data_IF_164578173876
#
_entry.id   IF_164578173876
#
_cell.length_a   1.000
_cell.length_b   1.000
_cell.length_c   1.000
_cell.angle_alpha   90.00
_cell.angle_beta   90.00
_cell.angle_gamma   90.00
#
_symmetry.space_group_name_H-M   'P 1'
#
loop_
_entity.id
_entity.type
_entity.pdbx_description
1 polymer ?
#
# COMPACT_ATOMS: atom_id res chain seq x y z
N UNK A 1 49.88 -31.79 5.54
CA UNK A 1 49.28 -31.12 4.49
C UNK A 1 47.93 -31.20 5.03
N UNK A 2 47.05 -29.83 6.09
CA UNK A 2 46.95 -28.30 5.28
C UNK A 2 45.28 -28.86 5.47
N UNK A 3 44.67 -28.43 6.27
CA UNK A 3 44.23 -26.84 6.24
C UNK A 3 42.72 -27.21 5.42
N UNK A 4 41.44 -26.90 6.01
CA UNK A 4 40.32 -26.76 5.75
C UNK A 4 39.39 -26.72 7.02
N UNK A 5 39.07 -25.45 7.61
CA UNK A 5 38.81 -24.30 7.11
C UNK A 5 37.35 -23.91 7.86
N UNK A 6 37.17 -23.56 8.96
CA UNK A 6 36.07 -23.27 9.53
C UNK A 6 34.76 -22.14 8.63
N UNK A 7 34.47 -22.66 8.14
CA UNK A 7 33.13 -21.77 7.20
C UNK A 7 32.07 -21.96 8.11
N UNK A 8 32.14 -20.44 8.73
CA UNK A 8 30.88 -19.85 10.06
C UNK A 8 29.93 -19.66 9.10
N UNK A 9 28.82 -20.34 9.89
CA UNK A 9 27.19 -20.63 10.08
C UNK A 9 26.55 -18.76 9.85
N UNK A 10 26.28 -18.20 8.82
CA UNK A 10 25.54 -17.20 8.35
C UNK A 10 24.13 -17.47 8.20
N UNK A 11 23.40 -17.42 9.44
CA UNK A 11 22.26 -17.16 9.85
C UNK A 11 20.99 -16.10 8.89
N UNK A 12 20.87 -16.69 7.92
CA UNK A 12 19.88 -16.39 7.04
C UNK A 12 18.86 -17.03 7.45
N UNK A 13 17.53 -17.20 7.57
CA UNK A 13 16.44 -17.62 7.31
C UNK A 13 16.01 -17.56 5.89
N UNK A 14 16.89 -18.26 5.33
CA UNK A 14 16.63 -18.45 3.75
C UNK A 14 15.36 -19.63 3.40
N UNK A 15 14.32 -20.15 2.78
CA UNK A 15 13.76 -20.77 2.46
C UNK A 15 14.60 -21.91 1.96
N UNK A 16 14.68 -22.77 1.80
CA UNK A 16 15.21 -23.99 1.03
C UNK A 16 14.95 -24.76 0.71
N UNK A 17 13.91 -24.88 -0.75
CA UNK A 17 13.20 -25.55 -1.47
C UNK A 17 14.47 -26.44 -1.78
N UNK A 18 14.03 -27.58 -1.37
CA UNK A 18 14.42 -28.90 -1.73
C UNK A 18 13.38 -29.40 -3.22
N UNK A 19 13.69 -29.83 -4.00
CA UNK A 19 13.26 -30.47 -5.54
C UNK A 19 13.35 -32.00 -4.38
N UNK A 20 12.19 -32.78 -4.90
CA UNK A 20 12.28 -33.57 -4.71
C UNK A 20 10.93 -34.60 -5.71
N UNK A 21 11.73 -35.53 -6.62
CA UNK A 21 11.22 -36.35 -7.52
C UNK A 21 10.55 -37.22 -6.83
N UNK A 22 8.97 -37.94 -6.46
CA UNK A 22 8.61 -38.98 -5.69
C UNK A 22 7.65 -39.66 -6.62
N UNK A 23 7.37 -40.34 -7.62
CA UNK A 23 6.39 -41.29 -7.93
C UNK A 23 5.09 -42.01 -6.94
N UNK A 24 4.24 -41.77 -7.42
CA UNK A 24 3.15 -42.91 -6.62
C UNK A 24 1.71 -42.18 -5.75
N UNK A 25 1.00 -41.26 -6.38
CA UNK A 25 -0.69 -41.32 -6.30
C UNK A 25 -1.21 -41.33 -4.68
N UNK A 26 -2.89 -41.43 -4.79
CA UNK A 26 -3.43 -39.88 -4.50
C UNK A 26 -3.86 -39.79 -3.46
N UNK A 27 -3.81 -39.06 -2.22
CA UNK A 27 -4.53 -38.56 -1.18
C UNK A 27 -4.53 -36.63 -1.41
N UNK A 28 -5.97 -36.39 -1.28
CA UNK A 28 -6.29 -35.08 -1.44
C UNK A 28 -5.96 -33.88 -0.67
N UNK A 29 -4.94 -33.21 -0.97
CA UNK A 29 -4.58 -32.27 -0.16
C UNK A 29 -4.75 -31.08 -0.96
N UNK A 30 -5.75 -30.44 -1.05
CA UNK A 30 -6.24 -29.48 -1.97
C UNK A 30 -6.10 -28.57 -1.41
N UNK A 31 -4.99 -27.48 -1.31
CA UNK A 31 -4.65 -26.05 -1.21
C UNK A 31 -3.86 -25.94 -1.74
N UNK A 32 -2.55 -26.62 -0.68
CA UNK A 32 -0.90 -26.08 -1.21
C UNK A 32 0.21 -26.67 -2.31
N UNK A 33 -0.27 -25.18 -3.28
CA UNK A 33 0.98 -25.96 -4.49
C UNK A 33 2.12 -25.16 -3.64
N UNK A 34 3.40 -26.36 -3.93
CA UNK A 34 4.48 -26.40 -3.64
C UNK A 34 5.31 -26.53 -4.96
N UNK A 35 5.11 -26.47 -6.07
CA UNK A 35 5.18 -26.11 -6.92
C UNK A 35 5.46 -24.36 -7.87
N UNK A 36 5.30 -23.86 -6.56
CA UNK A 36 5.01 -21.90 -6.69
C UNK A 36 6.53 -21.20 -6.35
N UNK A 37 6.95 -20.87 -7.75
CA UNK A 37 8.59 -20.41 -7.76
C UNK A 37 8.59 -19.17 -6.88
N UNK A 38 9.62 -18.90 -5.97
CA UNK A 38 9.83 -17.86 -4.98
C UNK A 38 9.23 -16.63 -5.74
N UNK A 39 9.37 -15.63 -7.11
CA UNK A 39 8.91 -14.98 -7.68
C UNK A 39 7.45 -15.05 -7.13
N UNK A 40 6.32 -16.08 -7.40
CA UNK A 40 4.93 -16.00 -7.37
C UNK A 40 4.71 -16.11 -5.55
N UNK A 41 5.33 -16.53 -4.98
CA UNK A 41 5.64 -16.24 -3.31
C UNK A 41 5.06 -14.82 -3.26
N UNK A 42 6.65 -14.41 -3.69
CA UNK A 42 6.75 -13.28 -3.45
C UNK A 42 5.07 -12.15 -4.05
N UNK A 43 5.27 -12.24 -5.23
CA UNK A 43 3.93 -11.62 -5.90
C UNK A 43 2.66 -11.96 -4.80
N UNK A 44 2.35 -12.95 -4.66
CA UNK A 44 1.12 -13.40 -3.96
C UNK A 44 1.58 -12.68 -2.66
N UNK A 45 2.90 -12.57 -1.94
CA UNK A 45 2.24 -11.62 -0.37
C UNK A 45 2.06 -10.00 -0.79
N UNK A 46 2.25 -9.76 -1.96
CA UNK A 46 2.20 -8.41 -2.82
C UNK A 46 0.98 -8.17 -2.77
N UNK A 47 0.15 -9.44 -3.30
CA UNK A 47 -1.45 -8.90 -3.21
C UNK A 47 -1.99 -9.84 -2.15
N UNK A 48 -1.57 -9.97 -1.07
CA UNK A 48 -2.14 -10.50 0.66
C UNK A 48 -2.37 -8.33 1.04
N UNK A 49 -0.74 -7.47 0.61
CA UNK A 49 -0.97 -6.96 1.57
C UNK A 49 -2.01 -5.49 0.62
N UNK A 50 -1.69 -5.77 -0.68
CA UNK A 50 -2.88 -5.07 -1.38
C UNK A 50 -4.50 -5.18 -0.69
N UNK A 51 -4.86 -6.57 -0.64
CA UNK A 51 -5.58 -6.86 -0.15
C UNK A 51 -5.97 -6.32 1.35
N UNK A 52 -5.50 -6.31 2.22
CA UNK A 52 -5.31 -5.36 3.25
C UNK A 52 -5.59 -3.62 3.31
N UNK A 53 -4.73 -3.36 2.85
CA UNK A 53 -4.37 -1.83 1.69
C UNK A 53 -6.00 -1.47 1.61
N UNK A 54 -6.60 -2.27 0.72
CA UNK A 54 -7.79 -1.85 0.26
C UNK A 54 -8.67 -2.26 1.50
N UNK A 55 -8.66 -3.32 2.11
CA UNK A 55 -9.78 -3.52 3.19
C UNK A 55 -9.52 -2.16 4.22
N UNK A 56 -8.30 -1.63 4.93
CA UNK A 56 -7.92 -0.31 5.10
C UNK A 56 -8.71 0.70 5.14
N UNK A 57 -8.31 0.81 4.02
CA UNK A 57 -9.06 1.92 2.79
C UNK A 57 -10.53 1.92 3.23
N UNK A 58 -11.52 0.99 2.93
CA UNK A 58 -12.83 0.73 3.64
C UNK A 58 -13.33 1.01 4.38
N UNK A 59 -12.42 0.46 5.31
CA UNK A 59 -12.85 0.58 7.43
C UNK A 59 -12.42 2.17 7.42
N UNK A 60 -11.69 2.85 6.39
CA UNK A 60 -11.71 4.42 6.73
C UNK A 60 -12.73 5.26 6.12
N UNK A 61 -13.21 4.78 4.96
CA UNK A 61 -14.06 5.86 4.36
C UNK A 61 -15.12 5.27 4.81
N UNK A 62 -15.85 4.20 4.85
CA UNK A 62 -16.76 3.63 5.70
C UNK A 62 -16.71 4.56 7.39
N UNK A 63 -17.35 5.90 8.12
CA UNK A 63 -17.17 6.36 8.71
C UNK A 63 -18.29 5.66 9.62
N UNK A 64 -17.59 3.81 10.29
CA UNK A 64 -18.86 3.30 11.04
C UNK A 64 -18.99 3.87 12.34
N UNK A 65 -18.41 4.49 12.87
CA UNK A 65 -18.40 5.16 14.24
C UNK A 65 -19.83 6.28 14.11
N UNK A 66 -20.72 6.30 13.01
CA UNK A 66 -21.55 7.29 13.32
C UNK A 66 -22.97 6.58 12.78
N UNK A 67 -23.11 5.34 12.10
CA UNK A 67 -24.10 4.55 11.47
C UNK A 67 -24.88 4.22 12.99
N UNK A 68 -25.82 5.29 12.87
CA UNK A 68 -27.45 5.56 13.49
C UNK A 68 -28.13 4.34 13.28
N UNK A 69 -28.02 3.58 12.36
CA UNK A 69 -28.61 2.84 11.61
C UNK A 69 -28.52 0.85 12.08
N UNK A 70 -28.36 1.36 13.46
CA UNK A 70 -28.28 -0.40 14.27
C UNK A 70 -28.86 -1.36 14.03
N UNK A 71 -30.43 -1.25 13.78
CA UNK A 71 -31.87 -1.37 13.93
C UNK A 71 -31.26 -2.87 12.53
N UNK A 72 -30.78 -2.27 11.25
CA UNK A 72 -31.32 -2.69 9.87
C UNK A 72 -29.61 -3.43 8.98
N UNK A 73 -29.51 -4.86 9.53
CA UNK A 73 -28.34 -5.06 8.57
C UNK A 73 -28.31 -4.89 7.11
N UNK A 74 -28.82 -4.85 6.34
CA UNK A 74 -29.68 -3.85 5.03
C UNK A 74 -28.64 -2.96 4.71
N UNK A 75 -28.22 -2.00 5.61
CA UNK A 75 -28.47 -0.85 5.05
C UNK A 75 -26.77 -0.48 5.33
N UNK A 76 -25.84 -1.68 5.80
CA UNK A 76 -24.54 -1.72 5.95
C UNK A 76 -24.28 -2.41 4.41
N UNK A 77 -25.02 -3.83 4.13
CA UNK A 77 -24.73 -3.99 3.05
C UNK A 77 -24.60 -3.12 1.78
N UNK A 78 -26.14 -2.20 1.58
CA UNK A 78 -25.88 -0.86 0.60
C UNK A 78 -24.59 -0.13 0.55
N UNK A 79 -24.08 0.05 1.56
CA UNK A 79 -22.96 0.89 1.82
C UNK A 79 -21.52 0.44 1.42
N UNK A 80 -21.89 -0.96 1.26
CA UNK A 80 -20.38 -1.49 0.92
C UNK A 80 -20.37 -1.29 -0.66
N UNK A 81 -21.79 -1.64 -1.09
CA UNK A 81 -22.06 -1.59 -2.38
C UNK A 81 -21.72 -0.63 -3.28
N UNK A 82 -22.33 0.91 -2.21
CA UNK A 82 -22.09 2.21 -3.35
C UNK A 82 -20.58 2.52 -2.87
N UNK A 83 -19.48 1.63 -1.97
CA UNK A 83 -18.47 2.06 -1.71
C UNK A 83 -17.77 1.78 -2.95
N UNK A 84 -18.12 0.24 -3.26
CA UNK A 84 -17.33 -0.01 -4.50
C UNK A 84 -17.95 0.35 -5.94
N UNK A 85 -18.92 0.19 -6.09
CA UNK A 85 -19.52 1.06 -6.84
C UNK A 85 -18.93 2.64 -7.52
N UNK A 86 -18.97 3.34 -6.61
CA UNK A 86 -18.27 5.01 -6.25
C UNK A 86 -16.61 4.35 -6.70
N UNK A 87 -15.93 3.68 -6.07
CA UNK A 87 -14.82 3.14 -6.40
C UNK A 87 -14.23 2.92 -7.59
N UNK A 88 -14.88 1.91 -8.20
CA UNK A 88 -14.41 1.44 -9.67
C UNK A 88 -14.89 3.04 -11.19
N UNK A 89 -16.37 3.28 -10.51
CA UNK A 89 -16.73 4.64 -11.38
C UNK A 89 -15.14 5.74 -11.42
N UNK A 90 -15.08 5.72 -9.94
CA UNK A 90 -13.85 6.82 -10.00
C UNK A 90 -12.45 6.39 -10.50
N UNK A 91 -11.88 5.18 -10.85
CA UNK A 91 -11.04 4.27 -11.01
C UNK A 91 -10.65 4.53 -13.16
N UNK A 92 -12.27 3.89 -13.37
CA UNK A 92 -12.57 4.35 -14.45
C UNK A 92 -12.61 5.84 -14.77
N UNK A 93 -12.90 6.85 -14.49
CA UNK A 93 -12.84 8.09 -14.76
C UNK A 93 -11.37 8.29 -14.46
N UNK A 94 -10.70 8.01 -13.95
CA UNK A 94 -9.21 7.83 -13.72
C UNK A 94 -8.39 7.81 -14.68
N UNK A 95 -8.80 6.30 -15.06
CA UNK A 95 -8.39 5.63 -16.26
C UNK A 95 -8.87 6.70 -17.86
N UNK A 96 -9.73 7.07 -18.01
CA UNK A 96 -9.66 7.74 -19.61
C UNK A 96 -9.33 9.10 -19.39
N UNK A 97 -9.80 9.93 -18.38
CA UNK A 97 -9.61 11.22 -18.66
C UNK A 97 -7.83 11.74 -17.65
N UNK A 98 -7.30 11.08 -16.73
CA UNK A 98 -6.38 11.66 -16.09
C UNK A 98 -5.58 10.52 -15.33
N UNK A 99 -4.80 9.59 -16.36
CA UNK A 99 -4.01 8.72 -15.80
C UNK A 99 -2.48 8.78 -15.05
N UNK A 100 -2.49 9.81 -14.84
CA UNK A 100 -1.28 10.50 -13.96
C UNK A 100 -1.43 11.19 -12.63
N UNK A 101 -3.04 11.41 -12.44
CA UNK A 101 -3.08 11.83 -11.27
C UNK A 101 -3.49 10.69 -10.02
N UNK A 102 -3.46 11.28 -9.20
CA UNK A 102 -3.71 10.53 -8.01
C UNK A 102 -5.64 10.57 -7.60
N UNK A 103 -5.97 9.32 -7.52
CA UNK A 103 -7.55 8.81 -6.95
C UNK A 103 -7.90 9.68 -6.25
N UNK A 104 -7.43 10.45 -5.31
CA UNK A 104 -7.91 11.38 -4.11
C UNK A 104 -7.78 12.71 -4.95
N UNK A 105 -7.08 13.16 -6.41
CA UNK A 105 -6.80 14.15 -6.64
C UNK A 105 -8.40 14.65 -7.10
N UNK A 106 -8.52 13.48 -8.09
CA UNK A 106 -10.09 13.35 -8.75
C UNK A 106 -10.71 13.17 -7.91
N UNK A 107 -11.28 12.85 -6.81
CA UNK A 107 -12.33 12.89 -5.92
C UNK A 107 -12.15 14.29 -5.52
N UNK A 108 -11.37 15.23 -5.22
CA UNK A 108 -11.40 16.34 -4.66
C UNK A 108 -12.04 17.39 -5.40
N UNK A 109 -11.25 16.81 -7.09
CA UNK A 109 -12.11 18.19 -7.89
C UNK A 109 -13.54 17.52 -8.20
N UNK A 110 -13.77 16.04 -8.39
CA UNK A 110 -15.28 15.64 -8.27
C UNK A 110 -16.25 16.33 -7.69
N UNK A 111 -15.51 16.54 -5.94
CA UNK A 111 -16.54 16.70 -5.36
C UNK A 111 -17.18 18.54 -5.37
N UNK A 112 -15.66 19.28 -5.42
CA UNK A 112 -15.86 20.56 -5.96
C UNK A 112 -16.63 20.71 -6.97
N UNK A 113 -16.83 19.96 -7.87
CA UNK A 113 -17.83 20.04 -9.16
C UNK A 113 -19.14 19.63 -9.37
N UNK A 114 -19.64 18.77 -8.48
CA UNK A 114 -20.43 18.26 -8.40
C UNK A 114 -21.73 18.84 -8.89
N UNK A 115 -22.29 20.42 -8.91
CA UNK A 115 -23.23 21.30 -9.70
C UNK A 115 -22.82 21.61 -10.64
N UNK A 116 -20.93 21.18 -11.25
CA UNK A 116 -20.87 22.22 -12.52
C UNK A 116 -21.11 20.97 -13.72
N UNK A 117 -20.91 21.89 -14.52
CA UNK A 117 -20.90 20.81 -16.04
C UNK A 117 -19.64 20.23 -15.89
N UNK A 118 -19.80 18.69 -16.87
CA UNK A 118 -18.88 17.93 -17.08
C UNK A 118 -17.17 18.56 -18.03
N UNK A 119 -17.32 19.24 -18.51
CA UNK A 119 -16.50 20.12 -19.42
C UNK A 119 -15.80 21.16 -18.24
N UNK A 120 -16.38 21.69 -17.43
CA UNK A 120 -15.35 22.27 -16.02
C UNK A 120 -14.75 21.94 -15.10
N UNK A 121 -14.70 20.25 -15.20
CA UNK A 121 -14.77 19.41 -14.31
C UNK A 121 -13.41 18.89 -15.06
N UNK A 122 -13.73 18.82 -16.61
CA UNK A 122 -12.66 17.91 -17.45
C UNK A 122 -11.42 18.81 -17.27
N UNK A 123 -11.70 20.30 -17.01
CA UNK A 123 -10.68 21.45 -17.49
C UNK A 123 -9.92 21.46 -16.23
N UNK A 124 -10.57 21.24 -14.99
CA UNK A 124 -9.36 21.49 -13.73
C UNK A 124 -9.16 20.18 -13.59
N UNK A 125 -9.29 18.95 -14.00
CA UNK A 125 -8.72 17.74 -14.01
C UNK A 125 -7.22 17.73 -14.53
N UNK A 126 -7.18 18.16 -16.04
CA UNK A 126 -6.02 18.17 -16.20
C UNK A 126 -4.77 19.80 -16.21
N UNK A 127 -5.50 20.44 -15.57
CA UNK A 127 -5.03 21.85 -15.31
C UNK A 127 -3.44 21.16 -14.58
N UNK A 128 -2.48 21.82 -15.01
CA UNK A 128 -0.99 22.15 -14.53
C UNK A 128 -1.06 22.62 -12.71
N UNK A 129 -0.39 22.40 -12.22
CA UNK A 129 -0.22 22.53 -10.40
C UNK A 129 0.46 23.90 -10.71
N UNK A 130 -0.53 24.99 -10.37
CA UNK A 130 -0.15 26.65 -10.53
C UNK A 130 1.13 26.80 -9.40
N UNK A 131 0.97 26.28 -8.53
CA UNK A 131 2.63 26.78 -7.29
C UNK A 131 2.78 25.02 -6.92
N UNK A 132 3.68 25.33 -7.15
CA UNK A 132 4.57 24.45 -6.19
C UNK A 132 4.93 25.49 -5.07
N UNK A 133 4.73 25.27 -3.61
CA UNK A 133 5.55 25.57 -2.71
C UNK A 133 6.85 25.42 -2.41
N UNK A 134 7.83 25.91 -1.51
CA UNK A 134 9.27 24.87 -1.05
C UNK A 134 8.61 24.10 0.01
N UNK A 135 7.75 23.61 0.11
CA UNK A 135 7.66 22.91 1.33
C UNK A 135 7.78 23.47 2.47
N UNK A 136 7.78 22.83 3.54
CA UNK A 136 8.35 23.45 5.47
C UNK A 136 9.88 23.52 4.88
N UNK A 137 10.02 24.69 5.12
CA UNK A 137 11.67 25.53 4.68
C UNK A 137 12.12 25.01 6.19
N UNK A 138 12.57 24.54 6.49
CA UNK A 138 13.32 24.17 8.22
C UNK A 138 14.50 25.52 8.11
N UNK A 139 13.78 26.41 8.55
CA UNK A 139 14.88 27.96 8.29
C UNK A 139 15.33 27.77 9.59
N UNK A 140 16.41 26.82 10.35
CA UNK A 140 16.88 26.86 11.49
C UNK A 140 16.19 26.64 12.80
N UNK A 141 15.78 25.49 13.08
CA UNK A 141 15.33 25.41 14.53
C UNK A 141 15.69 26.51 15.64
N UNK A 142 15.38 26.49 16.85
CA UNK A 142 15.94 27.25 17.77
C UNK A 142 17.43 27.31 18.00
N UNK A 143 18.59 28.06 18.05
CA UNK A 143 19.67 27.57 18.54
C UNK A 143 19.62 26.78 19.48
N UNK A 144 20.77 25.74 19.69
CA UNK A 144 20.50 24.65 20.59
C UNK A 144 20.95 25.49 22.06
N UNK A 145 20.24 25.52 22.91
CA UNK A 145 20.57 26.49 24.39
C UNK A 145 21.77 25.24 24.52
N UNK A 146 22.40 24.22 24.56
CA UNK A 146 23.41 23.34 25.21
C UNK A 146 24.08 22.98 24.24
N UNK A 147 25.38 23.23 24.42
CA UNK A 147 26.89 22.92 23.42
C UNK A 147 26.32 21.15 23.02
N UNK A 148 26.68 20.83 21.58
CA UNK A 148 27.21 19.87 21.27
C UNK A 148 28.32 18.72 22.08
N UNK A 149 27.87 17.71 23.24
CA UNK A 149 28.46 17.06 23.94
C UNK A 149 29.25 16.06 22.92
N UNK A 150 30.64 15.97 22.75
CA UNK A 150 30.85 15.25 21.77
C UNK A 150 31.16 13.61 22.61
N UNK A 151 30.75 12.98 21.78
CA UNK A 151 30.92 11.82 22.53
C UNK A 151 32.16 10.86 22.53
N UNK A 152 33.16 10.37 23.27
CA UNK A 152 34.22 10.23 23.62
C UNK A 152 34.58 9.41 21.96
N UNK A 153 35.27 9.51 21.51
CA UNK A 153 36.16 8.70 20.89
C UNK A 153 36.49 7.62 21.36
N UNK A 154 36.12 6.35 20.23
CA UNK A 154 36.76 4.76 21.03
C UNK A 154 37.65 4.79 20.81
N UNK A 155 38.79 4.43 21.79
CA UNK A 155 40.13 4.00 22.45
C UNK A 155 40.26 3.02 21.00
N UNK A 156 41.36 3.22 19.90
CA UNK A 156 41.77 2.21 19.22
C UNK A 156 42.83 1.43 20.25
N UNK A 157 42.67 0.06 20.16
CA UNK A 157 43.68 -0.73 20.45
C UNK A 157 44.45 -1.17 19.63
#
# INVERSE_FOLDING_TARGET
MSEDGENRCISARGVQVYGQEKEGSPGSCSHQRWDITALEVAQLYRYRWKVELFFKCMKSNLHLKKIYSSRNPEAVWNLIYLYLIAYVLCEELRLCYAPKQRIGRVLAVFRLYIKGTLADFLKHLNRPKERTSKGRRNKGGRPATHPKVLKPKPIQF
#
